data_IF_193608849652
#
_entry.id   IF_193608849652
#
_cell.length_a   1.000
_cell.length_b   1.000
_cell.length_c   1.000
_cell.angle_alpha   90.00
_cell.angle_beta   90.00
_cell.angle_gamma   90.00
#
_symmetry.space_group_name_H-M   'P 1'
#
loop_
_entity.id
_entity.type
_entity.pdbx_description
1 polymer ?
#
# COMPACT_ATOMS: atom_id res chain seq x y z
N UNK A 1 11.40 -1.68 14.44
CA UNK A 1 9.77 -1.85 14.56
C UNK A 1 9.21 -3.14 15.67
N UNK A 2 8.53 -2.39 16.26
CA UNK A 2 7.82 -3.10 17.40
C UNK A 2 6.54 -4.19 16.82
N UNK A 3 5.90 -4.92 17.33
CA UNK A 3 4.59 -5.83 16.88
C UNK A 3 3.63 -4.79 16.80
N UNK A 4 3.25 -3.51 17.65
CA UNK A 4 2.01 -2.63 17.00
C UNK A 4 2.65 -1.77 15.65
N UNK A 5 3.51 -1.37 15.34
CA UNK A 5 4.23 -0.89 14.35
C UNK A 5 4.00 -1.95 12.90
N UNK A 6 3.70 -3.07 13.20
CA UNK A 6 3.97 -4.24 11.89
C UNK A 6 2.26 -4.59 11.65
N UNK A 7 1.67 -4.60 12.45
CA UNK A 7 -0.04 -4.66 12.97
C UNK A 7 -0.49 -3.45 12.18
N UNK A 8 0.03 -2.27 12.54
CA UNK A 8 -0.64 -0.90 11.67
C UNK A 8 -0.12 -0.79 10.30
N UNK A 9 1.37 -1.06 9.99
CA UNK A 9 1.72 -1.34 8.58
C UNK A 9 0.79 -2.35 7.62
N UNK A 10 0.58 -3.40 8.28
CA UNK A 10 0.09 -4.53 7.81
C UNK A 10 -1.20 -4.20 7.40
N UNK A 11 -2.66 -3.69 8.20
CA UNK A 11 -3.50 -3.24 7.99
C UNK A 11 -3.56 -1.98 7.19
N UNK A 12 -2.22 -1.15 7.00
CA UNK A 12 -2.21 0.04 6.45
C UNK A 12 -2.11 -0.78 4.73
N UNK A 13 -1.00 -1.70 4.22
CA UNK A 13 -1.22 -2.29 3.35
C UNK A 13 -2.42 -2.88 2.73
N UNK A 14 -3.30 -3.49 3.49
CA UNK A 14 -4.37 -4.42 3.19
C UNK A 14 -5.44 -3.02 2.93
N UNK A 15 -5.74 -2.18 3.42
CA UNK A 15 -6.53 -1.14 2.95
C UNK A 15 -6.24 -0.85 1.02
N UNK A 16 -4.83 -0.45 1.67
CA UNK A 16 -4.68 -0.15 -0.07
C UNK A 16 -4.35 -0.79 -1.28
N UNK A 17 -3.85 -1.96 -0.72
CA UNK A 17 -4.17 -3.16 -1.79
C UNK A 17 -5.47 -3.89 -2.27
N UNK A 18 -6.21 -3.44 -0.98
CA UNK A 18 -7.88 -4.58 -1.48
C UNK A 18 -8.83 -3.47 -1.70
N UNK A 19 -8.88 -2.45 -0.81
CA UNK A 19 -10.19 -1.81 -0.58
C UNK A 19 -10.05 -0.48 -1.18
N UNK A 20 -9.11 0.67 -1.30
CA UNK A 20 -9.06 1.87 -1.54
C UNK A 20 -7.21 2.23 -1.85
N UNK A 21 -7.08 1.65 -2.87
CA UNK A 21 -5.17 1.81 -3.82
C UNK A 21 -5.47 3.50 -3.99
N UNK A 22 -6.47 4.23 -4.20
CA UNK A 22 -6.66 5.44 -4.86
C UNK A 22 -6.21 6.81 -3.70
N UNK A 23 -6.61 6.08 -2.64
CA UNK A 23 -6.06 6.96 -1.02
C UNK A 23 -4.64 6.59 -1.53
N UNK A 24 -3.52 5.97 -1.92
CA UNK A 24 -2.16 6.64 -1.98
C UNK A 24 -1.60 6.74 -4.24
N UNK A 25 -2.91 7.06 -4.52
CA UNK A 25 -2.60 7.21 -5.98
C UNK A 25 -2.28 5.98 -6.63
N UNK A 26 -2.13 4.97 -6.07
CA UNK A 26 -2.31 3.66 -7.12
C UNK A 26 -3.39 3.45 -7.85
N UNK A 27 -2.79 2.84 -9.13
CA UNK A 27 -3.55 1.70 -9.99
C UNK A 27 -3.09 0.51 -9.93
N UNK A 28 -3.67 -0.69 -9.12
CA UNK A 28 -3.71 -2.08 -9.92
C UNK A 28 -4.11 -2.91 -11.05
N UNK A 29 -3.40 -3.40 -11.46
CA UNK A 29 -3.61 -3.94 -12.77
C UNK A 29 -4.14 -5.09 -12.87
N UNK A 30 -4.65 -5.40 -14.04
CA UNK A 30 -5.67 -6.13 -14.13
C UNK A 30 -6.27 -7.46 -13.07
N UNK A 31 -5.37 -8.46 -12.19
CA UNK A 31 -5.40 -8.73 -11.63
C UNK A 31 -5.00 -8.63 -10.25
N UNK A 32 -5.20 -7.24 -9.66
CA UNK A 32 -4.82 -6.92 -8.57
C UNK A 32 -3.17 -6.51 -9.01
N UNK A 33 -2.51 -6.92 -9.16
CA UNK A 33 -1.20 -6.44 -8.83
C UNK A 33 -0.50 -5.37 -8.80
N UNK A 34 0.53 -4.74 -8.02
CA UNK A 34 0.68 -3.66 -8.31
C UNK A 34 2.52 -3.94 -8.24
N UNK A 35 3.49 -3.41 -8.95
CA UNK A 35 5.36 -3.41 -8.90
C UNK A 35 5.42 -3.32 -7.27
N UNK A 36 6.46 -3.45 -6.81
CA UNK A 36 6.89 -3.29 -5.38
C UNK A 36 7.74 -1.99 -4.94
N UNK A 37 8.33 -1.59 -6.10
CA UNK A 37 8.97 0.10 -6.51
C UNK A 37 8.06 1.00 -7.09
N UNK A 38 6.74 0.63 -7.47
CA UNK A 38 5.18 1.50 -7.19
C UNK A 38 4.87 1.34 -6.36
N UNK A 39 4.48 0.55 -5.10
CA UNK A 39 4.23 0.85 -4.47
C UNK A 39 5.09 1.71 -3.14
N UNK A 40 6.12 1.04 -2.93
CA UNK A 40 7.20 1.80 -2.11
C UNK A 40 7.51 3.13 -2.26
N UNK A 41 7.21 3.89 -3.78
CA UNK A 41 7.04 5.04 -4.18
C UNK A 41 5.70 6.01 -3.39
N UNK A 42 4.79 5.16 -4.00
CA UNK A 42 3.09 5.62 -3.01
C UNK A 42 3.03 5.67 -1.84
N UNK A 43 3.79 4.70 -0.71
CA UNK A 43 3.78 4.96 0.24
C UNK A 43 4.92 5.07 1.40
N UNK A 44 5.99 5.85 0.77
CA UNK A 44 7.44 6.46 1.17
C UNK A 44 7.49 8.03 0.79
N UNK A 45 6.75 8.81 -0.49
CA UNK A 45 6.51 9.74 -0.87
C UNK A 45 4.99 9.95 -1.34
N UNK A 46 3.82 9.99 -0.42
CA UNK A 46 3.19 10.43 -0.50
C UNK A 46 2.70 12.10 -0.75
N UNK A 47 2.95 12.27 -1.68
CA UNK A 47 2.69 13.78 -2.48
C UNK A 47 4.28 14.69 -1.59
#
# INVERSE_FOLDING_TARGET
MNDKETVRTSKFLSLILRHEPERVGLKLGDAGWVGVDELLKAVIHPF
#
